data_IF_776511750266
#
_entry.id   IF_776511750266
#
_cell.length_a   1.000
_cell.length_b   1.000
_cell.length_c   1.000
_cell.angle_alpha   90.00
_cell.angle_beta   90.00
_cell.angle_gamma   90.00
#
_symmetry.space_group_name_H-M   'P 1'
#
loop_
_entity.id
_entity.type
_entity.pdbx_description
1 polymer ?
#
# COMPACT_ATOMS: atom_id res chain seq x y z
N UNK A 1 11.46 -18.07 -6.59
CA UNK A 1 10.72 -16.82 -7.38
C UNK A 1 10.23 -16.49 -6.16
N UNK A 2 10.83 -15.83 -4.97
CA UNK A 2 10.61 -15.24 -4.16
C UNK A 2 10.34 -13.74 -4.36
N UNK A 3 9.28 -12.64 -3.75
CA UNK A 3 8.25 -13.19 -3.67
C UNK A 3 7.49 -12.12 -3.62
N UNK A 4 6.09 -12.09 -4.47
CA UNK A 4 5.47 -10.78 -4.86
C UNK A 4 4.76 -10.00 -3.42
N UNK A 5 5.09 -8.71 -3.13
CA UNK A 5 5.10 -8.30 -1.75
C UNK A 5 3.44 -8.69 -1.89
N UNK A 6 2.45 -8.49 -2.74
CA UNK A 6 1.13 -8.96 -2.49
C UNK A 6 1.12 -10.46 -1.91
N UNK A 7 1.65 -11.24 -2.33
CA UNK A 7 1.59 -12.77 -1.75
C UNK A 7 1.93 -12.64 -0.58
N UNK A 8 3.51 -12.19 -0.10
CA UNK A 8 3.68 -12.27 1.43
C UNK A 8 2.75 -11.50 2.19
N UNK A 9 2.08 -10.20 1.71
CA UNK A 9 0.92 -9.54 3.02
C UNK A 9 -0.35 -10.38 3.02
N UNK A 10 -0.66 -11.18 1.75
CA UNK A 10 -2.06 -12.18 1.97
C UNK A 10 -1.31 -13.37 3.30
N UNK A 11 -0.56 -13.96 2.84
CA UNK A 11 0.03 -15.34 3.78
C UNK A 11 -0.06 -14.36 5.12
N UNK A 12 0.79 -13.20 5.29
CA UNK A 12 1.12 -12.85 6.94
C UNK A 12 -0.24 -12.24 7.31
N UNK A 13 -1.12 -11.56 6.87
CA UNK A 13 -2.52 -11.08 7.42
C UNK A 13 -3.54 -12.42 7.45
N UNK A 14 -3.68 -13.57 6.91
CA UNK A 14 -4.27 -14.99 7.17
C UNK A 14 -3.48 -15.11 8.30
N UNK A 15 -1.78 -15.57 8.72
CA UNK A 15 -1.81 -16.39 9.89
C UNK A 15 -2.02 -15.19 11.06
N UNK A 16 -1.80 -14.19 11.19
CA UNK A 16 -2.32 -13.08 12.22
C UNK A 16 -4.05 -13.32 12.12
N UNK A 17 -5.40 -13.59 11.67
CA UNK A 17 -6.16 -13.93 11.79
C UNK A 17 -7.03 -12.67 11.17
N UNK A 18 -6.47 -12.18 10.40
CA UNK A 18 -7.01 -10.61 9.84
C UNK A 18 -8.38 -11.10 8.96
N UNK A 19 -9.73 -10.20 9.14
CA UNK A 19 -10.54 -10.74 8.43
C UNK A 19 -10.53 -10.84 6.54
N UNK A 20 -10.86 -11.53 6.01
CA UNK A 20 -10.95 -11.56 4.34
C UNK A 20 -10.84 -9.97 4.07
N UNK A 21 -11.87 -9.32 4.69
CA UNK A 21 -12.00 -7.58 3.97
C UNK A 21 -10.88 -6.85 4.33
N UNK A 22 -10.40 -6.92 5.36
CA UNK A 22 -9.32 -6.73 5.90
C UNK A 22 -7.72 -6.65 4.93
N UNK A 23 -7.81 -8.08 5.01
CA UNK A 23 -6.89 -8.53 3.75
C UNK A 23 -7.04 -7.73 2.31
N UNK A 24 -7.80 -7.59 1.59
CA UNK A 24 -8.03 -7.03 0.37
C UNK A 24 -8.00 -5.41 0.46
N UNK A 25 -8.29 -5.14 1.56
CA UNK A 25 -8.35 -3.13 1.62
C UNK A 25 -6.77 -3.23 1.98
N UNK A 26 -6.12 -4.14 2.49
CA UNK A 26 -4.78 -3.76 2.60
C UNK A 26 -3.86 -4.34 1.33
N UNK A 27 -4.27 -4.96 1.08
CA UNK A 27 -3.60 -6.23 -0.47
C UNK A 27 -4.20 -4.46 -1.63
N UNK A 28 -5.00 -3.64 -1.57
CA UNK A 28 -5.68 -2.67 -2.11
C UNK A 28 -4.98 -1.52 -2.20
N UNK A 29 -4.32 -1.46 -0.76
CA UNK A 29 -3.50 0.24 -0.25
C UNK A 29 -2.27 -0.27 -1.19
N UNK A 30 -1.56 -1.77 -0.64
CA UNK A 30 -0.22 -1.67 -1.23
C UNK A 30 -0.15 -1.76 -2.79
N UNK A 31 -1.12 -2.26 -3.76
CA UNK A 31 -1.28 -2.27 -4.80
C UNK A 31 -1.47 -0.83 -5.04
N UNK A 32 -2.02 0.26 -4.92
CA UNK A 32 -1.66 0.99 -5.12
C UNK A 32 -1.10 1.93 -4.96
N UNK A 33 0.19 2.10 -4.11
CA UNK A 33 1.29 1.93 -4.02
C UNK A 33 2.23 2.02 -4.88
N UNK A 34 2.28 0.96 -5.33
CA UNK A 34 3.44 -0.06 -6.09
C UNK A 34 3.22 0.73 -7.31
N UNK A 35 1.45 1.25 -7.95
CA UNK A 35 1.42 1.62 -9.15
C UNK A 35 1.81 3.19 -9.21
N UNK A 36 1.66 4.11 -8.29
CA UNK A 36 2.60 5.34 -8.12
C UNK A 36 4.24 5.09 -8.16
N UNK A 37 4.35 4.26 -6.65
CA UNK A 37 5.74 4.48 -7.07
C UNK A 37 6.53 3.78 -8.09
N UNK A 38 6.25 3.08 -9.00
CA UNK A 38 6.71 2.49 -10.09
C UNK A 38 7.91 2.48 -9.97
N UNK A 39 8.56 1.65 -9.00
CA UNK A 39 10.02 0.86 -8.29
C UNK A 39 9.68 0.07 -7.88
N UNK A 40 10.75 -0.94 -8.11
CA UNK A 40 10.81 -2.51 -7.76
C UNK A 40 11.11 -1.86 -6.30
N UNK A 41 10.04 -3.32 -5.51
CA UNK A 41 10.10 -3.38 -4.10
C UNK A 41 11.24 -3.50 -3.19
N UNK A 42 12.18 -4.20 -4.00
CA UNK A 42 13.20 -4.12 -3.02
C UNK A 42 14.03 -2.74 -3.08
N UNK A 43 13.77 -1.37 -3.84
CA UNK A 43 14.28 -0.69 -4.11
C UNK A 43 13.11 0.80 -3.30
N UNK A 44 12.38 0.41 -2.76
CA UNK A 44 11.45 1.13 -1.97
C UNK A 44 12.18 1.42 -1.10
N UNK A 45 12.17 2.82 -0.88
CA UNK A 45 12.39 3.60 0.40
C UNK A 45 11.38 4.28 1.37
N UNK A 46 11.58 4.44 2.69
CA UNK A 46 11.10 5.09 3.78
C UNK A 46 10.68 6.17 2.84
N UNK A 47 11.35 7.23 2.26
CA UNK A 47 10.91 8.97 1.73
C UNK A 47 10.12 8.27 0.99
N UNK A 48 9.98 7.27 0.07
CA UNK A 48 8.79 6.95 -1.31
C UNK A 48 7.62 7.07 -0.44
N UNK A 49 7.31 6.17 0.36
CA UNK A 49 6.16 5.84 1.49
C UNK A 49 5.81 7.29 1.77
N UNK A 50 6.50 8.07 2.74
CA UNK A 50 5.98 9.24 2.76
C UNK A 50 5.53 10.60 1.91
N UNK A 51 6.20 10.59 0.95
CA UNK A 51 5.98 11.21 -0.55
C UNK A 51 4.86 11.16 -0.91
N UNK A 52 4.00 9.54 -0.74
CA UNK A 52 2.88 8.86 -1.45
C UNK A 52 2.00 9.36 -0.57
N UNK A 53 1.93 8.83 0.87
CA UNK A 53 1.40 9.61 1.55
C UNK A 53 0.88 10.72 2.31
N UNK A 54 1.91 11.69 1.75
CA UNK A 54 1.87 13.18 1.86
C UNK A 54 0.73 13.38 0.53
N UNK A 55 0.70 12.87 -1.00
CA UNK A 55 0.40 13.22 -1.76
C UNK A 55 -1.10 12.91 -1.43
N UNK A 56 -1.42 11.55 -1.17
CA UNK A 56 -2.90 11.21 -0.24
C UNK A 56 -3.55 12.34 0.33
N UNK A 57 -3.17 12.79 1.36
CA UNK A 57 -3.12 14.07 2.20
C UNK A 57 -3.66 15.51 1.23
N UNK A 58 -2.75 15.18 1.01
CA UNK A 58 -3.14 16.78 -0.01
C UNK A 58 -4.47 16.65 -0.79
N UNK A 59 -4.56 15.82 -1.38
CA UNK A 59 -5.67 15.47 -2.60
C UNK A 59 -6.88 15.48 -1.83
N UNK A 60 -6.57 14.41 -1.20
CA UNK A 60 -8.25 14.55 -0.02
C UNK A 60 -8.78 16.00 0.73
N UNK A 61 -7.51 16.85 1.39
CA UNK A 61 -7.85 17.63 2.10
C UNK A 61 -8.10 19.10 0.71
N UNK A 62 -7.96 18.94 -0.52
CA UNK A 62 -9.10 19.59 -1.30
C UNK A 62 -10.25 19.01 -1.52
N UNK A 63 -10.58 17.81 -1.78
CA UNK A 63 -12.17 17.91 -1.17
C UNK A 63 -13.14 17.93 -0.33
N UNK A 64 -12.77 18.52 0.98
CA UNK A 64 -13.45 19.14 1.72
C UNK A 64 -13.26 20.61 1.68
N UNK A 65 -12.63 20.90 1.01
CA UNK A 65 -12.71 22.55 0.85
C UNK A 65 -13.03 22.73 -0.54
N UNK A 66 -14.62 22.45 -0.94
CA UNK A 66 -15.66 23.19 -1.62
C UNK A 66 -16.78 23.41 -1.17
#
# INVERSE_FOLDING_TARGET
>A
MLSDPLYALKREALRRGLSHKTILTYAQCVKQFMVHCKKDFASVRKGDITAYIDGLIMTERFKYIK
#
